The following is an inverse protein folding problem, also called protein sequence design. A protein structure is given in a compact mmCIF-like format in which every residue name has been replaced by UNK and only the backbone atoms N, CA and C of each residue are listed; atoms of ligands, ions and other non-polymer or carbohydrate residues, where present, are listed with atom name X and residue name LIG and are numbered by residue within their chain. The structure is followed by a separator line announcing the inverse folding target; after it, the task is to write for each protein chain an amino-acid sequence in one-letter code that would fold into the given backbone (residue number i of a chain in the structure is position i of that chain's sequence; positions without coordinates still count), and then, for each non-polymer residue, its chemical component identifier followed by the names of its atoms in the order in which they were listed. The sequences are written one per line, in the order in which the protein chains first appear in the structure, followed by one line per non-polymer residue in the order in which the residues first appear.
data_IF_969241091681
#
_entry.id   IF_969241091681
#
_cell.length_a   1.000
_cell.length_b   1.000
_cell.length_c   1.000
_cell.angle_alpha   90.00
_cell.angle_beta   90.00
_cell.angle_gamma   90.00
#
_symmetry.space_group_name_H-M   'P 1'
#
loop_
_entity.id
_entity.type
_entity.pdbx_description
1 polymer ?
#
# COMPACT_ATOMS: atom_id res chain seq x y z
N UNK A 1 24.35 4.28 5.76
CA UNK A 1 24.85 3.37 4.48
C UNK A 1 23.80 2.70 3.78
N UNK A 2 22.82 2.02 4.29
CA UNK A 2 21.44 1.47 3.99
C UNK A 2 20.86 2.19 2.76
N UNK A 3 21.07 3.65 2.21
CA UNK A 3 20.17 4.29 1.35
C UNK A 3 21.34 4.62 0.16
N UNK A 4 22.32 3.97 -0.03
CA UNK A 4 23.34 4.11 -1.07
C UNK A 4 22.67 3.16 -2.54
N UNK A 5 22.06 3.96 -3.03
CA UNK A 5 21.85 3.00 -4.50
C UNK A 5 23.15 2.75 -5.54
N UNK A 6 24.41 3.11 -5.08
CA UNK A 6 25.52 3.08 -5.77
C UNK A 6 25.91 3.71 -7.02
N UNK A 7 25.48 5.33 -7.13
CA UNK A 7 25.21 5.25 -8.72
C UNK A 7 26.37 6.33 -9.07
N UNK A 8 27.40 6.21 -8.46
CA UNK A 8 29.16 6.43 -8.62
C UNK A 8 29.27 8.10 -8.64
N UNK A 9 27.71 8.29 -8.61
CA UNK A 9 28.07 9.76 -8.60
C UNK A 9 28.60 11.07 -7.98
N UNK A 10 28.90 10.53 -6.53
CA UNK A 10 29.55 11.16 -5.72
C UNK A 10 31.05 11.08 -5.36
N UNK A 11 31.80 10.30 -6.60
CA UNK A 11 32.70 10.10 -6.75
C UNK A 11 33.49 11.45 -7.69
N UNK A 12 32.64 11.85 -8.73
CA UNK A 12 33.03 12.68 -9.38
C UNK A 12 33.12 14.20 -9.10
N UNK A 13 31.93 14.00 -7.96
CA UNK A 13 31.62 15.24 -7.27
C UNK A 13 32.57 15.93 -5.99
N UNK A 14 33.20 14.83 -5.18
CA UNK A 14 34.28 14.81 -3.82
C UNK A 14 35.05 15.54 -4.61
N UNK A 15 35.48 16.75 -4.67
CA UNK A 15 36.38 17.94 -4.75
C UNK A 15 37.79 17.07 -4.07
N UNK A 16 37.52 16.63 -2.90
CA UNK A 16 38.61 16.57 -1.51
C UNK A 16 39.29 14.91 -1.94
N UNK A 17 38.56 13.60 -3.05
CA UNK A 17 38.80 12.24 -3.30
C UNK A 17 38.37 11.43 -2.11
N UNK A 18 37.71 12.03 -1.21
CA UNK A 18 37.24 11.58 0.19
C UNK A 18 36.75 9.82 0.23
N UNK A 19 36.24 10.01 -1.43
CA UNK A 19 35.11 8.79 -1.49
C UNK A 19 36.25 8.47 -2.94
N UNK A 20 36.29 7.17 -2.79
CA UNK A 20 37.09 6.15 -4.25
C UNK A 20 36.02 4.87 -3.95
N UNK A 21 36.28 4.47 -4.95
CA UNK A 21 35.30 3.12 -5.55
C UNK A 21 36.70 1.95 -5.54
N UNK A 22 36.85 1.07 -4.49
CA UNK A 22 37.95 -0.10 -4.62
C UNK A 22 36.88 -0.95 -5.38
N UNK A 23 37.49 -1.72 -6.07
CA UNK A 23 36.41 -3.50 -6.26
C UNK A 23 37.39 -4.21 -4.57
N UNK A 24 36.57 -4.65 -4.07
CA UNK A 24 37.40 -5.50 -2.81
C UNK A 24 37.92 -6.65 -3.86
N UNK A 25 39.19 -6.46 -4.02
CA UNK A 25 40.66 -7.47 -4.25
C UNK A 25 39.80 -8.55 -3.50
N UNK A 26 39.50 -9.80 -4.27
CA UNK A 26 39.46 -11.05 -3.98
C UNK A 26 40.90 -11.62 -3.67
N UNK A 27 41.08 -11.69 -1.86
CA UNK A 27 42.61 -11.98 -2.07
C UNK A 27 42.25 -13.83 -2.40
N UNK A 28 43.19 -13.79 -3.53
CA UNK A 28 43.31 -15.27 -3.69
C UNK A 28 43.78 -15.74 -2.61
N UNK A 29 42.74 -15.97 -1.72
CA UNK A 29 43.66 -17.31 -0.71
C UNK A 29 44.46 -18.17 -1.26
N UNK A 30 46.23 -18.33 -0.93
CA UNK A 30 46.42 -19.00 -1.80
C UNK A 30 45.81 -20.36 -0.97
N UNK A 31 45.59 -21.38 -1.75
CA UNK A 31 44.86 -22.56 -1.46
C UNK A 31 46.02 -23.15 -0.03
N UNK A 32 45.80 -23.19 0.97
CA UNK A 32 46.30 -23.93 2.20
C UNK A 32 46.71 -25.28 1.43
N UNK A 33 47.87 -25.49 1.44
CA UNK A 33 48.06 -26.82 1.26
C UNK A 33 47.22 -27.79 2.16
N UNK A 34 46.77 -28.90 1.24
CA UNK A 34 45.74 -29.86 1.79
C UNK A 34 46.32 -30.33 2.69
N UNK A 35 46.02 -30.08 4.10
CA UNK A 35 46.38 -30.82 5.21
C UNK A 35 45.40 -31.96 5.12
N UNK A 36 45.78 -33.06 4.20
CA UNK A 36 45.05 -33.97 4.65
C UNK A 36 44.33 -34.63 6.03
N UNK A 37 43.15 -33.74 6.16
CA UNK A 37 42.04 -33.88 7.03
C UNK A 37 41.59 -35.77 7.27
N UNK A 38 42.86 -36.34 7.36
CA UNK A 38 42.35 -38.10 7.62
C UNK A 38 41.22 -38.02 8.76
N UNK A 39 40.36 -38.40 8.74
CA UNK A 39 39.52 -39.04 9.67
C UNK A 39 38.12 -38.21 10.36
N UNK A 40 37.46 -37.84 9.34
CA UNK A 40 35.76 -37.90 9.62
C UNK A 40 35.29 -39.13 9.15
N UNK A 41 34.91 -40.17 10.07
CA UNK A 41 33.89 -41.19 9.55
C UNK A 41 32.60 -40.64 9.01
N UNK A 42 32.71 -41.89 7.80
CA UNK A 42 31.03 -41.73 7.18
C UNK A 42 29.87 -41.33 8.07
N UNK A 43 30.04 -41.72 9.16
CA UNK A 43 28.45 -41.60 9.81
C UNK A 43 28.94 -40.16 10.31
N UNK A 44 29.57 -39.12 10.73
CA UNK A 44 29.82 -37.81 10.87
C UNK A 44 29.03 -36.68 9.92
N UNK A 45 29.25 -36.98 8.68
CA UNK A 45 28.94 -36.62 7.41
C UNK A 45 27.45 -36.95 7.76
N UNK A 46 26.90 -38.04 7.65
CA UNK A 46 25.41 -38.21 7.82
C UNK A 46 24.68 -37.57 8.82
N UNK A 47 25.34 -37.85 10.01
CA UNK A 47 24.30 -36.69 11.35
C UNK A 47 24.60 -35.50 10.97
N UNK A 48 25.70 -35.04 10.56
CA UNK A 48 25.81 -33.29 10.26
C UNK A 48 24.50 -32.84 9.06
N UNK A 49 24.44 -34.04 8.20
CA UNK A 49 22.92 -33.71 7.28
C UNK A 49 22.09 -33.73 7.60
N UNK A 50 21.57 -34.81 8.50
CA UNK A 50 20.41 -35.05 9.18
C UNK A 50 19.90 -34.02 10.39
N UNK A 51 21.16 -33.39 10.78
CA UNK A 51 21.09 -32.14 11.55
C UNK A 51 20.31 -30.74 11.01
N UNK A 52 20.73 -30.61 9.90
CA UNK A 52 20.57 -29.42 8.91
C UNK A 52 19.35 -30.01 8.02
N UNK A 53 18.63 -30.76 8.05
CA UNK A 53 17.23 -31.43 7.58
C UNK A 53 16.28 -31.16 9.01
N UNK A 54 16.60 -31.47 9.90
CA UNK A 54 16.06 -31.37 11.23
C UNK A 54 15.63 -30.07 11.30
N UNK A 55 16.73 -29.08 11.44
CA UNK A 55 16.80 -27.41 11.89
C UNK A 55 16.03 -26.93 10.61
N UNK A 56 15.63 -27.34 9.40
CA UNK A 56 15.34 -26.70 8.18
C UNK A 56 13.60 -26.99 8.60
N UNK A 57 13.25 -28.59 8.98
CA UNK A 57 12.49 -28.83 9.05
C UNK A 57 11.43 -28.08 10.36
N UNK A 58 12.15 -27.88 11.54
CA UNK A 58 11.51 -27.17 12.51
C UNK A 58 11.60 -25.92 12.63
N UNK A 59 12.53 -24.57 11.50
CA UNK A 59 12.04 -23.45 11.13
C UNK A 59 11.06 -23.40 9.70
N UNK A 60 11.07 -23.77 9.39
CA UNK A 60 9.70 -24.32 8.10
C UNK A 60 8.35 -24.50 8.78
N UNK A 61 8.49 -25.54 9.74
CA UNK A 61 7.29 -25.21 10.74
C UNK A 61 6.92 -24.61 11.49
N UNK A 62 8.26 -23.97 12.09
CA UNK A 62 7.87 -22.35 13.39
C UNK A 62 7.05 -21.37 12.78
N UNK A 63 7.64 -21.20 10.95
CA UNK A 63 7.02 -20.46 10.68
C UNK A 63 5.48 -20.80 10.00
N UNK A 64 5.60 -21.28 9.40
CA UNK A 64 4.01 -21.98 9.32
C UNK A 64 3.31 -21.97 10.17
N UNK A 65 3.87 -22.22 11.76
CA UNK A 65 2.55 -22.22 12.81
C UNK A 65 2.77 -20.69 13.60
N UNK A 66 3.47 -19.62 13.16
CA UNK A 66 3.72 -18.21 13.33
C UNK A 66 2.32 -17.36 12.68
N UNK A 67 2.29 -18.31 11.42
CA UNK A 67 1.33 -17.80 10.11
C UNK A 67 0.13 -18.05 10.66
N UNK A 68 -0.43 -19.34 11.26
CA UNK A 68 -1.89 -19.30 11.74
C UNK A 68 -1.92 -18.61 13.00
N UNK A 69 -1.15 -18.42 13.69
CA UNK A 69 -1.50 -17.38 15.16
C UNK A 69 -2.29 -15.76 14.92
N UNK A 70 -3.54 -16.55 15.01
CA UNK A 70 -4.62 -15.44 14.76
C UNK A 70 -4.47 -14.39 15.73
N UNK A 71 -4.98 -13.37 15.46
CA UNK A 71 -4.92 -11.79 16.41
C UNK A 71 -6.15 -11.56 17.05
N UNK A 72 -6.26 -11.80 18.28
CA UNK A 72 -7.33 -11.84 19.06
C UNK A 72 -7.25 -10.69 20.03
N UNK A 73 -7.87 -9.50 20.29
CA UNK A 73 -8.13 -8.91 21.04
C UNK A 73 -8.53 -9.24 22.61
N UNK A 74 -7.44 -9.59 23.51
CA UNK A 74 -7.34 -9.81 24.60
C UNK A 74 -8.13 -11.48 24.98
N UNK A 75 -8.19 -12.06 24.16
CA UNK A 75 -8.33 -13.52 23.87
C UNK A 75 -10.27 -13.44 23.86
N UNK A 76 -10.88 -12.71 23.31
CA UNK A 76 -12.51 -12.62 22.70
C UNK A 76 -12.49 -12.41 21.40
N UNK A 77 -12.47 -11.57 20.57
CA UNK A 77 -12.32 -11.42 19.12
C UNK A 77 -11.00 -11.94 18.57
N UNK A 78 -11.45 -12.46 17.39
CA UNK A 78 -10.14 -12.65 16.23
C UNK A 78 -10.07 -11.25 15.84
N UNK A 79 -8.87 -10.63 15.36
CA UNK A 79 -9.08 -9.30 14.49
C UNK A 79 -8.12 -9.72 13.18
N UNK A 80 -9.40 -9.48 12.22
CA UNK A 80 -9.14 -9.82 10.59
C UNK A 80 -8.46 -8.55 10.13
N UNK A 81 -7.30 -8.92 9.72
CA UNK A 81 -6.49 -7.54 8.94
C UNK A 81 -7.35 -7.27 7.69
N UNK A 82 -7.51 -5.45 7.28
CA UNK A 82 -8.35 -5.61 6.07
C UNK A 82 -7.11 -5.67 5.06
N UNK A 83 -8.36 -6.55 3.76
CA UNK A 83 -7.65 -6.80 2.65
C UNK A 83 -7.93 -5.66 1.52
N UNK A 84 -6.73 -5.50 1.11
CA UNK A 84 -7.19 -4.09 -0.15
C UNK A 84 -8.63 -5.11 -1.37
N UNK A 85 -9.57 -4.27 -1.49
CA UNK A 85 -10.29 -4.42 -2.75
C UNK A 85 -9.73 -4.80 -3.87
N UNK A 86 -10.12 -5.17 -5.02
CA UNK A 86 -9.47 -5.45 -5.99
C UNK A 86 -10.48 -4.41 -6.96
N UNK A 87 -9.43 -3.54 -7.97
CA UNK A 87 -9.94 -2.07 -8.88
C UNK A 87 -9.53 -2.66 -10.38
N UNK A 88 -10.79 -2.36 -10.64
CA UNK A 88 -10.74 -2.74 -12.22
C UNK A 88 -9.98 -1.43 -12.74
N UNK A 89 -9.82 -0.48 -12.08
CA UNK A 89 -9.03 0.67 -12.35
C UNK A 89 -8.50 1.22 -11.46
N UNK A 90 -7.03 1.38 -11.58
CA UNK A 90 -6.01 2.22 -10.72
C UNK A 90 -6.75 3.31 -10.24
N UNK A 91 -6.31 3.81 -9.09
CA UNK A 91 -5.77 4.96 -8.37
C UNK A 91 -5.05 6.36 -8.80
N UNK A 92 -4.93 6.90 -9.58
CA UNK A 92 -3.63 7.73 -9.39
C UNK A 92 -3.82 8.73 -8.47
N UNK A 93 -3.14 9.96 -8.12
CA UNK A 93 -3.20 10.74 -7.40
C UNK A 93 -3.57 12.24 -8.15
N UNK A 94 -4.26 12.76 -7.51
CA UNK A 94 -5.18 14.28 -8.06
C UNK A 94 -3.79 15.03 -8.51
N UNK A 95 -4.00 15.34 -9.82
CA UNK A 95 -3.23 16.19 -10.54
C UNK A 95 -2.59 15.56 -11.68
N UNK A 96 -2.91 13.94 -11.52
CA UNK A 96 -1.96 13.56 -12.46
C UNK A 96 -3.20 13.41 -13.97
N UNK A 97 -3.96 13.96 -13.89
CA UNK A 97 -4.87 14.00 -15.10
C UNK A 97 -5.65 13.03 -15.69
N UNK A 98 -4.78 11.69 -16.16
CA UNK A 98 -5.05 10.49 -16.17
C UNK A 98 -4.33 9.43 -16.13
N UNK A 99 -4.53 8.21 -15.77
CA UNK A 99 -3.85 7.01 -15.88
C UNK A 99 -2.69 7.34 -17.18
N UNK A 100 -2.99 7.52 -18.64
CA UNK A 100 -2.34 7.64 -19.38
C UNK A 100 -1.44 8.48 -19.30
N UNK A 101 -1.85 9.74 -18.93
CA UNK A 101 -0.38 10.92 -18.51
C UNK A 101 0.34 11.06 -17.70
N UNK A 102 -0.56 10.17 -16.15
CA UNK A 102 0.45 9.86 -15.15
C UNK A 102 1.91 8.46 -15.87
N UNK A 103 1.23 7.76 -16.34
CA UNK A 103 1.87 6.25 -16.86
C UNK A 103 3.07 6.99 -17.80
N UNK A 104 3.10 7.92 -18.53
CA UNK A 104 3.89 8.46 -19.58
C UNK A 104 4.49 9.47 -18.69
N UNK A 105 4.67 9.80 -18.09
CA UNK A 105 5.16 11.23 -17.25
C UNK A 105 5.81 10.75 -16.12
N UNK A 106 5.45 9.90 -15.42
CA UNK A 106 6.10 9.10 -14.03
C UNK A 106 7.01 8.40 -14.20
N UNK A 107 8.61 8.93 -13.63
CA UNK A 107 9.17 8.15 -13.93
C UNK A 107 9.59 6.90 -12.42
N UNK A 108 8.58 6.86 -11.61
CA UNK A 108 8.89 5.89 -10.70
C UNK A 108 9.96 6.10 -9.37
N UNK A 109 10.44 7.61 -8.92
CA UNK A 109 11.38 7.99 -8.53
C UNK A 109 10.89 8.07 -7.29
N UNK A 110 10.01 7.92 -6.28
CA UNK A 110 8.80 7.36 -4.98
C UNK A 110 9.29 8.84 -4.23
N UNK A 111 9.30 10.05 -4.84
CA UNK A 111 9.84 11.00 -3.94
C UNK A 111 8.13 11.47 -3.04
N UNK A 112 7.11 11.26 -4.35
CA UNK A 112 5.86 11.29 -3.68
C UNK A 112 5.51 10.33 -2.87
N UNK A 113 5.78 9.10 -2.74
CA UNK A 113 5.34 7.95 -1.64
C UNK A 113 6.21 8.47 -0.49
N UNK A 114 7.55 9.13 -0.40
CA UNK A 114 8.08 8.99 0.86
C UNK A 114 7.67 10.17 1.54
N UNK A 115 7.05 11.44 0.57
CA UNK A 115 6.62 12.61 1.41
C UNK A 115 5.23 12.68 1.55
N UNK A 116 4.51 11.48 1.57
CA UNK A 116 2.71 11.41 1.66
C UNK A 116 2.90 10.67 2.92
N UNK A 117 2.01 11.80 4.00
CA UNK A 117 2.08 12.18 5.42
C UNK A 117 0.72 10.67 5.71
N UNK A 118 0.25 10.70 4.88
CA UNK A 118 -1.11 9.40 5.18
C UNK A 118 -0.65 8.23 4.87
N UNK A 119 0.71 7.85 3.80
CA UNK A 119 0.90 6.54 3.50
C UNK A 119 0.18 6.00 2.32
N UNK A 120 -0.65 6.73 1.50
CA UNK A 120 -1.89 6.35 0.79
C UNK A 120 -0.70 5.65 -0.45
N UNK A 121 0.21 6.58 -0.82
CA UNK A 121 0.90 5.90 -2.09
C UNK A 121 1.56 5.31 -2.06
N UNK A 122 1.51 4.14 -2.56
CA UNK A 122 2.59 3.09 -2.88
C UNK A 122 2.93 2.10 -4.29
N UNK A 123 4.17 1.87 -4.20
CA UNK A 123 4.25 1.62 -5.86
C UNK A 123 3.91 0.31 -5.95
N UNK A 124 3.08 0.73 -7.28
CA UNK A 124 2.28 -0.96 -8.03
C UNK A 124 3.12 -1.68 -8.21
N UNK A 125 2.55 -2.92 -8.30
CA UNK A 125 3.30 -3.92 -8.39
C UNK A 125 2.51 -4.46 -10.04
N UNK A 126 1.76 -4.21 -10.63
CA UNK A 126 1.78 -4.38 -11.94
C UNK A 126 2.66 -4.71 -12.77
N UNK A 127 3.17 -5.29 -13.67
CA UNK A 127 4.20 -5.22 -14.23
C UNK A 127 4.44 -3.94 -15.27
N UNK A 128 3.43 -3.19 -15.73
CA UNK A 128 2.97 -2.41 -17.14
C UNK A 128 2.97 -1.17 -16.22
N UNK A 129 3.04 -0.88 -15.38
CA UNK A 129 3.25 0.17 -14.08
C UNK A 129 4.06 0.27 -12.89
N UNK A 130 5.41 -0.63 -13.33
CA UNK A 130 5.91 -1.29 -11.95
C UNK A 130 6.33 -0.12 -11.39
N UNK A 131 6.08 -0.21 -10.22
CA UNK A 131 6.98 0.85 -9.08
C UNK A 131 6.65 2.27 -9.31
N UNK A 132 5.61 2.64 -10.58
CA UNK A 132 4.64 3.75 -10.44
C UNK A 132 4.05 3.91 -9.34
N UNK A 133 3.94 5.04 -8.57
CA UNK A 133 3.07 5.33 -7.19
C UNK A 133 1.46 4.92 -8.06
N UNK A 134 0.56 4.13 -7.26
CA UNK A 134 -1.04 4.09 -6.85
C UNK A 134 -1.20 3.97 -5.80
N UNK A 135 -2.74 4.78 -5.56
CA UNK A 135 -3.44 4.76 -4.05
C UNK A 135 -3.71 3.39 -3.94
N UNK A 136 -3.27 3.50 -2.28
CA UNK A 136 -4.14 2.37 -1.60
C UNK A 136 -4.65 3.09 0.08
N UNK A 137 -6.13 2.52 0.24
CA UNK A 137 -6.51 2.98 1.83
C UNK A 137 -6.95 2.21 2.66
N UNK A 138 -5.92 1.13 2.56
CA UNK A 138 -5.36 0.41 3.65
C UNK A 138 -4.88 0.90 5.12
N UNK A 139 -4.00 2.19 4.91
CA UNK A 139 -3.44 2.77 5.82
C UNK A 139 -4.05 4.22 6.03
N UNK A 140 -4.80 4.92 5.32
CA UNK A 140 -4.76 6.04 5.49
C UNK A 140 -5.66 6.45 4.01
N UNK A 141 -6.09 7.88 3.88
CA UNK A 141 -6.98 8.52 2.96
C UNK A 141 -6.34 9.76 2.74
N UNK A 142 -6.52 10.14 1.48
CA UNK A 142 -5.74 11.02 0.74
C UNK A 142 -6.91 12.45 1.36
N UNK A 143 -5.93 13.40 1.82
CA UNK A 143 -6.78 14.61 2.35
C UNK A 143 -7.28 15.81 1.24
N UNK A 144 -7.99 16.97 1.54
CA UNK A 144 -8.63 17.62 -0.04
C UNK A 144 -6.86 18.58 0.46
N UNK A 145 -6.76 18.91 2.28
CA UNK A 145 -5.69 19.85 2.41
C UNK A 145 -4.48 19.54 1.58
N UNK A 146 -4.19 18.89 1.45
CA UNK A 146 -2.68 18.14 0.98
C UNK A 146 -2.28 18.13 -0.37
N UNK A 147 -0.77 18.77 -0.72
CA UNK A 147 -0.60 18.78 -2.26
C UNK A 147 0.56 18.35 -2.49
N UNK A 148 1.28 18.08 -1.02
CA UNK A 148 2.58 17.42 -1.25
C UNK A 148 3.56 16.80 -1.81
N UNK A 149 2.54 15.67 -2.96
CA UNK A 149 2.61 14.86 -3.65
C UNK A 149 3.15 15.62 -5.18
N UNK A 150 2.68 16.86 -5.09
CA UNK A 150 2.74 17.43 -6.74
C UNK A 150 4.14 18.48 -6.40
N UNK A 151 4.19 19.04 -4.98
CA UNK A 151 5.11 19.60 -4.65
C UNK A 151 6.49 19.17 -5.08
N UNK A 152 6.51 18.14 -4.69
CA UNK A 152 8.07 16.86 -4.67
C UNK A 152 7.88 16.61 -6.30
N UNK A 153 7.27 16.56 -7.18
CA UNK A 153 6.76 15.84 -8.84
C UNK A 153 8.20 16.46 -9.06
N UNK A 154 9.16 15.62 -9.72
CA UNK A 154 10.33 16.16 -10.42
C UNK A 154 9.74 16.27 -12.01
N UNK A 155 8.78 15.37 -12.42
CA UNK A 155 8.76 15.47 -14.01
C UNK A 155 7.14 16.17 -14.23
N UNK A 156 6.61 16.70 -13.41
CA UNK A 156 5.30 17.32 -13.42
C UNK A 156 4.26 16.51 -13.75
N UNK A 157 4.84 14.97 -13.84
CA UNK A 157 3.64 13.94 -13.44
C UNK A 157 2.36 14.10 -12.62
N UNK A 158 2.49 14.58 -11.71
CA UNK A 158 1.20 15.24 -10.47
C UNK A 158 1.64 17.13 -10.95
N UNK A 159 0.60 17.49 -11.36
CA UNK A 159 0.63 19.13 -11.49
C UNK A 159 0.22 19.00 -10.39
N UNK A 160 0.76 20.38 -9.81
CA UNK A 160 0.65 21.16 -8.56
C UNK A 160 -1.14 21.69 -8.76
N UNK A 161 -1.71 21.90 -7.94
CA UNK A 161 -3.10 22.13 -8.00
C UNK A 161 -3.20 22.95 -6.83
N UNK A 162 -3.94 24.36 -6.62
CA UNK A 162 -4.46 24.88 -5.09
C UNK A 162 -5.10 24.01 -4.63
N UNK A 163 -5.46 23.95 -3.53
CA UNK A 163 -5.83 22.95 -2.50
C UNK A 163 -7.30 23.48 -2.41
N UNK A 164 -7.99 24.46 -3.22
CA UNK A 164 -9.25 25.07 -3.24
C UNK A 164 -9.90 23.53 -4.79
N UNK A 165 -8.95 23.83 -5.81
CA UNK A 165 -9.19 22.91 -6.83
C UNK A 165 -8.46 21.23 -6.88
N UNK A 166 -7.95 21.18 -5.59
CA UNK A 166 -8.01 19.37 -5.30
C UNK A 166 -9.23 19.02 -4.87
N UNK A 167 -10.18 19.85 -3.61
CA UNK A 167 -11.38 19.34 -3.60
C UNK A 167 -12.45 19.16 -4.47
N UNK A 168 -11.90 19.60 -6.04
CA UNK A 168 -12.89 19.57 -6.87
C UNK A 168 -12.54 18.36 -7.62
N UNK A 169 -11.51 17.88 -7.76
CA UNK A 169 -10.44 16.99 -8.52
C UNK A 169 -11.68 15.60 -8.38
N UNK A 170 -11.97 14.69 -9.25
CA UNK A 170 -12.64 13.84 -9.17
C UNK A 170 -11.73 12.50 -9.69
N UNK A 171 -11.17 11.59 -8.65
CA UNK A 171 -10.11 10.72 -9.20
C UNK A 171 -10.60 9.35 -8.90
N UNK A 172 -11.59 9.02 -8.71
CA UNK A 172 -12.43 7.68 -8.57
C UNK A 172 -13.83 8.44 -7.94
N UNK A 173 -14.65 7.03 -7.93
CA UNK A 173 -16.07 7.32 -7.27
C UNK A 173 -16.41 5.60 -5.93
N UNK A 174 -16.67 6.52 -4.48
CA UNK A 174 -17.48 5.34 -4.39
C UNK A 174 -17.93 3.96 -4.22
N UNK A 175 -18.31 2.79 -4.00
CA UNK A 175 -18.84 1.87 -4.94
C UNK A 175 -19.19 1.28 -3.42
N UNK A 176 -20.64 1.07 -2.96
CA UNK A 176 -20.56 0.45 -1.72
C UNK A 176 -21.39 -0.95 -2.46
N UNK A 177 -20.83 -2.03 -1.11
CA UNK A 177 -21.10 -3.39 -1.33
C UNK A 177 -22.19 -3.90 -0.12
N UNK A 178 -23.36 -3.90 -1.02
CA UNK A 178 -24.26 -3.94 0.67
C UNK A 178 -23.95 -5.27 1.23
N UNK A 179 -23.72 -6.48 0.54
CA UNK A 179 -23.58 -7.52 2.04
C UNK A 179 -22.38 -7.64 2.77
N UNK A 180 -21.67 -6.30 2.77
CA UNK A 180 -20.37 -6.50 4.28
C UNK A 180 -20.63 -5.46 4.78
N UNK A 181 -22.29 -4.56 4.39
CA UNK A 181 -22.60 -3.72 5.25
C UNK A 181 -22.84 -3.65 6.66
N UNK A 182 -21.92 -3.27 7.90
CA UNK A 182 -22.42 -3.53 9.01
C UNK A 182 -24.03 -3.53 9.93
N UNK A 183 -24.79 -2.25 9.54
CA UNK A 183 -25.98 -2.26 9.18
C UNK A 183 -27.21 -3.12 9.01
N UNK A 184 -26.34 -3.92 7.64
CA UNK A 184 -26.88 -5.38 7.21
C UNK A 184 -26.82 -6.47 7.69
N UNK A 185 -25.58 -7.01 8.28
CA UNK A 185 -25.05 -7.94 8.59
C UNK A 185 -24.96 -8.06 9.98
N UNK A 186 -24.86 -7.05 10.90
CA UNK A 186 -24.64 -7.44 12.11
C UNK A 186 -25.87 -6.36 12.94
N UNK A 187 -27.09 -5.50 12.20
CA UNK A 187 -28.08 -5.01 12.56
C UNK A 187 -27.68 -3.70 13.87
N UNK A 188 -26.58 -3.49 13.38
CA UNK A 188 -25.90 -2.17 13.99
C UNK A 188 -25.91 -1.40 13.23
N UNK A 189 -26.47 0.17 14.15
CA UNK A 189 -26.60 1.81 13.72
C UNK A 189 -25.00 2.22 13.26
N UNK A 190 -24.55 2.51 12.05
CA UNK A 190 -23.42 2.90 11.77
C UNK A 190 -23.05 4.30 10.75
N UNK A 191 -22.15 4.69 10.09
CA UNK A 191 -22.31 6.10 9.24
C UNK A 191 -20.79 6.44 9.22
N UNK A 192 -20.37 5.81 9.81
CA UNK A 192 -18.68 6.18 9.51
C UNK A 192 -18.55 6.87 8.36
N UNK A 193 -19.02 5.83 7.18
CA UNK A 193 -18.16 6.63 5.36
C UNK A 193 -19.32 8.03 5.69
N UNK A 194 -20.14 8.39 5.94
CA UNK A 194 -21.15 9.55 5.60
C UNK A 194 -20.24 10.39 6.16
N UNK A 195 -20.06 10.30 8.05
CA UNK A 195 -19.31 11.45 9.14
C UNK A 195 -18.17 11.80 8.36
N UNK A 196 -17.38 10.91 7.62
CA UNK A 196 -15.78 11.38 7.35
C UNK A 196 -15.78 11.78 6.07
N UNK A 197 -17.00 11.47 5.03
CA UNK A 197 -16.91 12.31 3.68
C UNK A 197 -16.74 13.68 3.51
N UNK A 198 -15.10 13.93 3.02
CA UNK A 198 -14.95 15.73 3.37
C UNK A 198 -16.01 16.81 1.96
N UNK A 199 -16.54 15.86 1.43
CA UNK A 199 -17.53 16.70 0.37
C UNK A 199 -18.83 16.04 0.76
N UNK A 200 -19.06 15.17 1.78
CA UNK A 200 -20.75 15.08 1.94
C UNK A 200 -21.39 14.38 0.98
N UNK A 201 -20.33 13.54 -0.02
CA UNK A 201 -21.09 12.94 -1.11
C UNK A 201 -21.76 11.38 -0.59
N UNK A 202 -22.25 11.18 0.56
CA UNK A 202 -22.35 9.73 1.58
C UNK A 202 -23.52 10.36 2.38
N UNK A 203 -24.73 10.36 2.11
CA UNK A 203 -25.85 10.27 2.48
C UNK A 203 -26.66 8.78 3.38
N UNK A 204 -27.07 9.17 4.57
CA UNK A 204 -27.81 8.16 5.03
C UNK A 204 -28.72 8.16 5.14
N UNK A 205 -29.21 6.49 4.60
CA UNK A 205 -31.08 6.43 4.40
C UNK A 205 -31.37 5.31 5.07
N UNK A 206 -32.69 5.32 5.21
CA UNK A 206 -33.42 3.68 5.59
C UNK A 206 -33.49 3.10 5.03
N UNK A 207 -32.76 1.72 5.36
CA UNK A 207 -32.86 0.55 4.22
C UNK A 207 -33.85 0.04 3.71
N UNK A 208 -34.97 0.57 4.48
CA UNK A 208 -36.65 0.04 4.47
C UNK A 208 -37.72 1.43 4.24
N UNK A 209 -38.18 1.71 3.06
CA UNK A 209 -38.56 2.87 2.68
C UNK A 209 -40.04 3.14 3.90
N UNK A 210 -40.48 1.91 3.69
CA UNK A 210 -41.80 2.03 4.69
C UNK A 210 -41.70 1.74 6.82
N UNK A 211 -40.51 2.15 7.03
CA UNK A 211 -39.65 1.71 8.28
C UNK A 211 -38.64 2.79 8.68
N UNK A 212 -38.53 3.88 8.90
CA UNK A 212 -37.64 5.16 9.40
C UNK A 212 -36.80 4.78 10.34
N UNK A 213 -37.59 3.74 11.22
CA UNK A 213 -36.58 3.30 11.98
C UNK A 213 -35.48 2.23 11.66
N UNK A 214 -35.56 1.70 10.75
CA UNK A 214 -35.05 0.34 9.92
C UNK A 214 -33.45 1.11 9.50
N UNK A 215 -32.18 0.11 10.12
CA UNK A 215 -30.94 0.44 9.86
C UNK A 215 -30.53 1.39 8.77
N UNK A 216 -29.54 2.45 8.92
CA UNK A 216 -29.41 3.20 7.63
C UNK A 216 -28.40 2.46 7.07
N UNK A 217 -28.24 2.77 5.63
CA UNK A 217 -27.40 2.17 4.95
C UNK A 217 -27.35 3.75 3.81
N UNK A 218 -25.81 3.72 3.45
CA UNK A 218 -25.23 4.64 2.65
C UNK A 218 -25.75 4.97 1.56
N UNK A 219 -26.00 5.81 0.41
CA UNK A 219 -26.32 6.37 -0.65
C UNK A 219 -25.30 7.31 -1.22
N UNK A 220 -24.58 7.04 -2.04
CA UNK A 220 -23.60 7.68 -2.54
C UNK A 220 -23.80 8.51 -3.74
N UNK A 221 -23.41 9.62 -3.57
CA UNK A 221 -23.45 10.99 -4.85
C UNK A 221 -22.42 10.71 -5.15
N UNK A 222 -22.36 10.01 -6.94
CA UNK A 222 -20.80 9.66 -7.14
C UNK A 222 -20.35 11.03 -8.31
N UNK A 223 -21.49 12.18 -8.19
CA UNK A 223 -21.06 13.58 -8.56
C UNK A 223 -20.25 14.27 -8.03
N UNK A 224 -20.56 13.94 -6.94
CA UNK A 224 -19.90 14.69 -5.71
C UNK A 224 -18.72 14.17 -5.17
N UNK A 225 -18.75 13.01 -5.13
CA UNK A 225 -18.02 11.92 -5.04
C UNK A 225 -16.07 12.53 -5.27
N UNK A 226 -15.51 12.28 -4.81
CA UNK A 226 -13.74 12.92 -5.08
C UNK A 226 -13.32 11.75 -5.43
N UNK A 227 -13.26 10.77 -4.63
CA UNK A 227 -12.32 9.50 -4.52
C UNK A 227 -11.66 9.16 -3.73
N UNK A 228 -11.58 10.07 -2.49
CA UNK A 228 -10.36 10.37 -1.10
C UNK A 228 -10.02 9.01 -0.27
N UNK A 229 -11.26 8.36 -0.50
CA UNK A 229 -10.47 7.28 -0.09
C UNK A 229 -11.28 7.16 1.71
N UNK A 230 -11.74 8.09 2.32
CA UNK A 230 -12.08 8.12 3.16
C UNK A 230 -13.06 7.09 4.02
N UNK A 231 -13.96 7.00 2.95
CA UNK A 231 -14.92 5.74 3.48
C UNK A 231 -14.52 4.55 3.51
N UNK A 232 -13.35 3.83 2.66
CA UNK A 232 -13.06 2.83 2.48
C UNK A 232 -12.08 2.63 3.76
N UNK A 233 -11.02 3.31 3.88
CA UNK A 233 -9.97 3.65 5.22
C UNK A 233 -10.77 3.04 6.67
N UNK A 234 -12.25 4.21 6.72
CA UNK A 234 -12.73 4.05 8.41
C UNK A 234 -13.37 3.16 7.85
N UNK A 235 -13.82 2.42 7.43
CA UNK A 235 -14.97 1.44 7.24
C UNK A 235 -14.92 0.46 8.22
N UNK A 236 -15.46 -0.07 9.22
CA UNK A 236 -15.52 -1.07 10.34
C UNK A 236 -15.31 -2.41 9.55
N UNK A 237 -15.77 -2.79 8.69
CA UNK A 237 -16.29 -3.91 8.05
C UNK A 237 -14.97 -4.94 7.86
N UNK A 238 -14.83 -6.87 8.07
CA UNK A 238 -13.75 -6.88 7.43
C UNK A 238 -13.97 -8.22 6.86
N UNK A 239 -13.21 -9.02 6.05
CA UNK A 239 -11.96 -8.37 5.28
C UNK A 239 -12.34 -7.61 4.75
N UNK A 240 -12.82 -7.18 4.01
CA UNK A 240 -13.48 -6.23 3.10
C UNK A 240 -13.96 -4.99 3.28
N UNK A 241 -13.75 -3.53 3.33
CA UNK A 241 -14.71 -2.55 3.45
C UNK A 241 -15.80 -3.33 2.66
N UNK A 242 -17.20 -2.42 3.71
CA UNK A 242 -17.85 -2.58 2.66
C UNK A 242 -18.23 -1.22 1.44
N UNK A 243 -17.57 -0.42 1.43
CA UNK A 243 -17.42 0.92 0.72
C UNK A 243 -15.85 0.72 0.36
N UNK A 244 -15.42 1.35 -0.98
CA UNK A 244 -14.33 1.18 -1.85
C UNK A 244 -14.32 2.30 -2.74
N UNK A 245 -12.97 2.61 -2.90
CA UNK A 245 -13.25 3.91 -4.22
C UNK A 245 -12.43 2.95 -5.46
N UNK A 246 -13.55 3.34 -6.61
CA UNK A 246 -12.66 2.63 -7.70
C UNK A 246 -12.80 3.91 -8.83
N UNK A 247 -11.31 3.93 -9.36
CA UNK A 247 -10.52 5.04 -10.28
C UNK A 247 -11.22 5.17 -11.35
N UNK A 248 -10.71 6.35 -11.68
CA UNK A 248 -11.69 7.07 -12.84
C UNK A 248 -10.13 7.27 -13.92
N UNK A 249 -10.39 6.21 -15.13
CA UNK A 249 -9.27 6.62 -15.98
C UNK A 249 -8.51 8.20 -16.26
N UNK A 250 -9.92 8.95 -16.66
CA UNK A 250 -9.36 10.71 -16.50
C UNK A 250 -9.80 10.81 -15.25
N UNK A 251 -9.43 11.84 -14.47
CA UNK A 251 -9.67 12.97 -13.76
C UNK A 251 -11.05 14.03 -14.52
N UNK A 252 -11.54 14.44 -13.42
CA UNK A 252 -13.03 14.98 -13.70
C UNK A 252 -12.40 16.12 -12.94
N UNK A 253 -12.97 17.53 -13.23
CA UNK A 253 -13.48 18.97 -12.31
C UNK A 253 -14.75 18.61 -12.18
N UNK A 254 -14.89 19.04 -11.04
CA UNK A 254 -16.46 18.85 -10.61
C UNK A 254 -17.25 20.03 -10.02
#
# INVERSE_FOLDING_TARGET
YSRCVACMDCIGKCKKGAIRYERPHKEVQKPLAAEKVTGVSPEQVDNARRAFFSAGAIFATSTLLKAQEKKVDGGLAVIEDKKIPERTTPIVPAGALSIRNFAQHCTACQLCVSVCPNQVLRPSGNLMTLMQPEMSYERGYCRPECAKCAEVCPTDAIHLTSLADKSSIQIGHAVWIRKNCVPLTDGVNCGNCARHCPVAAIEMVPSEVDNPDSPKIPVVNVERCIGCGACENLCPARPFSAIYVEGHERHRVI
#
